data_IF_796985405519
#
_entry.id   IF_796985405519
#
_cell.length_a   1.000
_cell.length_b   1.000
_cell.length_c   1.000
_cell.angle_alpha   90.00
_cell.angle_beta   90.00
_cell.angle_gamma   90.00
#
_symmetry.space_group_name_H-M   'P 1'
#
loop_
_entity.id
_entity.type
_entity.pdbx_description
1 polymer ?
#
# COMPACT_ATOMS: atom_id res chain seq x y z
N UNK A 1 -12.51 -25.30 -42.55
CA UNK A 1 -13.16 -26.17 -41.99
C UNK A 1 -12.56 -26.65 -40.47
N UNK A 2 -11.36 -27.37 -40.76
CA UNK A 2 -10.36 -28.39 -40.05
C UNK A 2 -10.65 -27.68 -38.36
N UNK A 3 -10.33 -26.72 -38.30
CA UNK A 3 -9.61 -25.61 -37.36
C UNK A 3 -10.43 -25.51 -35.96
N UNK A 4 -12.04 -25.12 -35.87
CA UNK A 4 -13.00 -25.11 -35.48
C UNK A 4 -13.65 -26.55 -34.97
N UNK A 5 -13.12 -27.67 -35.75
CA UNK A 5 -13.54 -29.09 -35.21
C UNK A 5 -12.13 -29.46 -33.85
N UNK A 6 -11.12 -29.16 -34.06
CA UNK A 6 -10.30 -29.67 -33.23
C UNK A 6 -10.17 -28.57 -32.23
N UNK A 7 -10.80 -27.31 -32.20
CA UNK A 7 -10.51 -26.75 -30.99
C UNK A 7 -11.49 -26.68 -30.19
N UNK A 8 -12.63 -26.91 -30.33
CA UNK A 8 -14.55 -27.32 -29.33
C UNK A 8 -13.96 -28.04 -28.18
N UNK A 9 -13.25 -28.90 -28.75
CA UNK A 9 -13.07 -29.64 -26.76
C UNK A 9 -12.09 -28.79 -25.81
N UNK A 10 -10.94 -28.29 -26.44
CA UNK A 10 -10.08 -27.65 -26.07
C UNK A 10 -10.71 -25.83 -25.11
N UNK A 11 -11.63 -25.53 -26.10
CA UNK A 11 -12.60 -24.16 -25.71
C UNK A 11 -13.85 -24.93 -24.65
N UNK A 12 -14.11 -25.74 -24.69
CA UNK A 12 -15.46 -26.68 -23.72
C UNK A 12 -14.51 -26.64 -22.18
N UNK A 13 -13.01 -27.51 -22.57
CA UNK A 13 -12.54 -27.69 -21.36
C UNK A 13 -12.05 -26.33 -20.33
N UNK A 14 -11.80 -24.99 -21.69
CA UNK A 14 -11.28 -23.80 -20.74
C UNK A 14 -12.38 -23.23 -19.91
N UNK A 15 -13.53 -23.03 -20.91
CA UNK A 15 -14.80 -22.15 -20.22
C UNK A 15 -15.72 -23.30 -18.74
N UNK A 16 -15.10 -24.40 -18.74
CA UNK A 16 -15.37 -25.72 -17.98
C UNK A 16 -14.83 -25.32 -16.31
N UNK A 17 -13.35 -25.34 -16.90
CA UNK A 17 -12.35 -24.74 -15.69
C UNK A 17 -12.13 -23.24 -15.03
N UNK A 18 -12.65 -22.73 -16.20
CA UNK A 18 -13.09 -21.05 -15.53
C UNK A 18 -14.11 -21.05 -14.25
N UNK A 19 -15.44 -21.74 -15.11
CA UNK A 19 -16.26 -21.84 -13.73
C UNK A 19 -16.13 -22.42 -12.85
N UNK A 20 -15.33 -23.70 -12.83
CA UNK A 20 -14.44 -24.18 -11.43
C UNK A 20 -13.49 -23.79 -10.76
N UNK A 21 -12.46 -22.68 -11.26
CA UNK A 21 -11.59 -21.54 -10.54
C UNK A 21 -12.71 -20.43 -9.94
N UNK A 22 -14.00 -19.92 -10.76
CA UNK A 22 -14.62 -19.20 -10.84
C UNK A 22 -14.97 -19.66 -8.85
N UNK A 23 -16.08 -20.73 -9.22
CA UNK A 23 -16.58 -21.27 -7.57
C UNK A 23 -15.80 -21.55 -6.33
N UNK A 24 -14.08 -21.91 -6.94
CA UNK A 24 -13.52 -21.97 -6.43
C UNK A 24 -12.66 -20.50 -4.99
N UNK A 25 -12.49 -19.77 -6.05
CA UNK A 25 -12.17 -18.29 -5.74
C UNK A 25 -13.75 -17.78 -4.56
N UNK A 26 -14.38 -18.30 -5.11
CA UNK A 26 -15.92 -17.33 -4.29
C UNK A 26 -16.48 -18.27 -3.21
N UNK A 27 -15.80 -20.17 -3.16
CA UNK A 27 -15.92 -20.63 -1.65
C UNK A 27 -14.98 -20.70 -1.02
N UNK A 28 -13.38 -20.06 -0.98
CA UNK A 28 -12.57 -20.38 -0.49
C UNK A 28 -13.06 -19.80 0.96
N UNK A 29 -12.66 -20.31 2.02
CA UNK A 29 -12.36 -19.96 3.17
C UNK A 29 -11.07 -20.36 3.96
N UNK A 30 -10.88 -18.98 4.78
CA UNK A 30 -9.40 -18.99 4.94
C UNK A 30 -9.58 -19.43 6.67
N UNK A 31 -8.46 -20.54 7.19
CA UNK A 31 -7.99 -20.78 8.49
C UNK A 31 -7.73 -18.98 9.18
N UNK A 32 -8.35 -18.85 10.15
CA UNK A 32 -8.62 -17.80 11.17
C UNK A 32 -6.75 -17.68 11.56
N UNK A 33 -6.30 -18.80 11.67
CA UNK A 33 -4.84 -18.99 12.44
C UNK A 33 -4.12 -18.72 11.48
N UNK A 34 -3.92 -18.75 9.96
CA UNK A 34 -3.08 -19.02 8.96
C UNK A 34 -2.47 -16.93 9.03
N UNK A 35 -1.75 -16.50 8.87
CA UNK A 35 -1.05 -15.37 8.81
C UNK A 35 -0.61 -15.56 7.00
N UNK A 36 -1.80 -14.81 6.28
CA UNK A 36 -1.11 -14.64 4.86
C UNK A 36 -1.70 -13.37 4.47
N UNK A 37 -0.68 -13.25 3.43
CA UNK A 37 -0.57 -11.49 3.04
C UNK A 37 -1.00 -11.73 1.67
N UNK A 38 -0.51 -12.36 0.74
CA UNK A 38 -1.14 -13.00 -0.79
C UNK A 38 -2.15 -14.21 -0.56
N UNK A 39 -3.12 -14.05 -1.24
CA UNK A 39 -4.32 -15.20 -1.19
C UNK A 39 -3.86 -16.29 -2.27
N UNK A 40 -3.87 -17.93 -1.85
CA UNK A 40 -3.78 -18.62 -2.63
C UNK A 40 -4.33 -18.49 -3.98
N UNK A 41 -5.31 -18.14 -4.13
CA UNK A 41 -6.57 -18.06 -5.38
C UNK A 41 -5.63 -17.50 -6.47
N UNK A 42 -4.62 -16.08 -5.72
CA UNK A 42 -4.07 -14.99 -6.60
C UNK A 42 -3.12 -15.75 -8.12
N UNK A 43 -2.20 -16.53 -7.21
CA UNK A 43 -1.07 -17.45 -8.35
C UNK A 43 -1.61 -18.47 -9.14
N UNK A 44 -2.64 -19.08 -8.65
CA UNK A 44 -3.07 -19.65 -9.42
C UNK A 44 -4.29 -19.52 -10.36
N UNK A 45 -4.93 -18.04 -10.14
CA UNK A 45 -5.51 -17.55 -11.16
C UNK A 45 -4.33 -16.83 -12.20
N UNK A 46 -3.05 -16.54 -12.02
CA UNK A 46 -1.85 -16.15 -13.09
C UNK A 46 -1.87 -17.04 -13.55
N UNK A 47 -1.40 -19.08 -13.17
CA UNK A 47 -1.14 -19.61 -13.93
C UNK A 47 -2.25 -19.87 -14.63
N UNK A 48 -3.75 -20.50 -14.29
CA UNK A 48 -4.73 -20.34 -15.57
C UNK A 48 -4.61 -19.12 -16.64
N UNK A 49 -4.62 -18.23 -16.29
CA UNK A 49 -4.49 -17.17 -17.02
C UNK A 49 -3.28 -17.29 -18.25
N UNK A 50 -2.14 -17.42 -17.80
CA UNK A 50 -1.25 -17.81 -18.97
C UNK A 50 -1.25 -19.05 -19.33
N UNK A 51 -1.52 -19.82 -19.16
CA UNK A 51 -1.45 -21.36 -19.68
C UNK A 51 -3.15 -21.10 -20.99
N UNK A 52 -3.92 -20.31 -20.48
CA UNK A 52 -4.96 -20.22 -21.87
C UNK A 52 -4.45 -19.04 -22.43
N UNK A 53 -3.43 -18.28 -22.26
CA UNK A 53 -2.95 -17.63 -23.48
C UNK A 53 -2.01 -18.51 -24.63
N UNK A 54 -1.27 -19.27 -23.64
CA UNK A 54 -0.52 -20.04 -24.30
C UNK A 54 -1.27 -20.95 -25.51
N UNK A 55 -2.60 -21.38 -24.80
CA UNK A 55 -2.83 -22.45 -25.76
C UNK A 55 -4.20 -21.87 -27.04
N UNK A 56 -4.62 -20.68 -26.33
CA UNK A 56 -5.99 -19.89 -27.42
C UNK A 56 -5.59 -18.52 -27.75
N UNK A 57 -4.14 -17.35 -26.90
CA UNK A 57 -4.30 -16.43 -27.29
C UNK A 57 -3.88 -16.08 -28.53
N UNK A 58 -2.91 -16.82 -29.12
CA UNK A 58 -3.01 -16.66 -30.84
C UNK A 58 -4.14 -16.43 -31.59
N UNK A 59 -5.12 -16.62 -31.39
CA UNK A 59 -6.30 -17.28 -31.94
C UNK A 59 -7.32 -15.76 -32.82
N UNK A 60 -7.41 -15.59 -33.66
CA UNK A 60 -7.95 -14.53 -34.52
C UNK A 60 -9.43 -14.27 -33.73
N UNK A 61 -10.24 -15.60 -32.98
CA UNK A 61 -11.51 -15.55 -32.49
C UNK A 61 -11.40 -15.30 -31.03
N UNK A 62 -10.81 -15.88 -30.20
CA UNK A 62 -10.30 -15.35 -28.97
C UNK A 62 -11.68 -16.63 -28.00
N UNK A 63 -12.33 -17.21 -28.29
CA UNK A 63 -13.48 -17.82 -28.59
C UNK A 63 -14.62 -17.72 -27.47
N UNK A 64 -14.31 -15.98 -26.46
CA UNK A 64 -14.68 -16.02 -25.14
C UNK A 64 -13.94 -15.88 -24.21
N UNK A 65 -12.45 -16.04 -24.72
CA UNK A 65 -11.78 -16.29 -23.36
C UNK A 65 -11.39 -14.64 -22.56
N UNK A 66 -11.66 -13.64 -23.44
CA UNK A 66 -11.81 -12.50 -22.58
C UNK A 66 -13.06 -12.45 -22.11
N UNK A 67 -13.95 -12.59 -21.74
CA UNK A 67 -15.02 -12.73 -21.34
C UNK A 67 -14.80 -13.58 -19.99
N UNK A 68 -14.36 -14.59 -20.39
CA UNK A 68 -14.06 -15.54 -19.24
C UNK A 68 -13.23 -15.37 -18.12
N UNK A 69 -12.12 -14.21 -18.52
CA UNK A 69 -11.22 -14.19 -18.12
C UNK A 69 -11.90 -12.80 -17.18
N UNK A 70 -12.39 -11.53 -17.57
CA UNK A 70 -13.41 -10.41 -17.06
C UNK A 70 -13.99 -10.99 -15.76
N UNK A 71 -14.47 -12.19 -15.95
CA UNK A 71 -15.70 -12.74 -15.40
C UNK A 71 -14.69 -13.35 -14.18
N UNK A 72 -13.34 -13.83 -13.85
CA UNK A 72 -12.19 -14.59 -13.32
C UNK A 72 -12.10 -13.64 -12.25
N UNK A 73 -11.68 -12.07 -13.25
CA UNK A 73 -10.99 -11.12 -12.35
C UNK A 73 -12.23 -10.53 -11.36
N UNK A 74 -13.20 -10.67 -11.81
CA UNK A 74 -14.20 -9.42 -11.53
C UNK A 74 -14.42 -10.27 -9.73
N UNK A 75 -14.79 -12.02 -10.17
CA UNK A 75 -14.81 -12.97 -9.19
C UNK A 75 -13.69 -12.30 -8.33
N UNK A 76 -12.51 -12.60 -8.37
CA UNK A 76 -11.18 -12.21 -7.39
C UNK A 76 -11.63 -11.07 -6.38
N UNK A 77 -12.00 -10.28 -7.54
CA UNK A 77 -11.57 -8.75 -6.46
C UNK A 77 -13.04 -8.43 -5.21
N UNK A 78 -13.97 -9.65 -6.18
CA UNK A 78 -15.20 -9.64 -4.95
C UNK A 78 -14.94 -10.28 -3.80
N UNK A 79 -13.86 -10.95 -4.01
CA UNK A 79 -13.52 -12.47 -3.01
C UNK A 79 -12.59 -11.87 -1.98
N UNK A 80 -11.44 -10.86 -2.77
CA UNK A 80 -10.52 -10.46 -1.90
C UNK A 80 -10.94 -9.17 -0.81
N UNK A 81 -12.13 -8.42 -1.04
CA UNK A 81 -12.79 -7.58 -0.17
C UNK A 81 -13.41 -8.33 1.10
N UNK A 82 -14.49 -9.64 0.55
CA UNK A 82 -14.80 -10.05 1.65
C UNK A 82 -13.97 -11.14 2.49
N UNK A 83 -12.42 -12.05 1.64
CA UNK A 83 -11.73 -12.74 2.62
C UNK A 83 -10.64 -11.55 3.42
N UNK A 84 -10.24 -10.95 2.94
CA UNK A 84 -9.43 -9.42 3.72
C UNK A 84 -9.93 -9.33 5.60
N UNK A 85 -11.34 -9.79 5.94
CA UNK A 85 -11.60 -9.60 6.60
C UNK A 85 -10.97 -11.15 7.89
N UNK A 86 -11.12 -11.96 7.03
CA UNK A 86 -11.41 -13.29 7.82
C UNK A 86 -10.39 -13.63 8.81
N UNK A 87 -8.88 -13.37 8.13
CA UNK A 87 -7.85 -13.42 9.12
C UNK A 87 -7.67 -12.89 10.30
N UNK A 88 -7.70 -13.55 11.15
CA UNK A 88 -6.86 -12.71 12.90
C UNK A 88 -5.80 -12.64 13.34
N UNK A 89 -4.99 -12.72 12.40
CA UNK A 89 -3.43 -12.56 12.28
C UNK A 89 -2.50 -11.71 11.56
N UNK A 90 -3.60 -11.77 10.00
CA UNK A 90 -2.94 -10.24 9.39
C UNK A 90 -4.13 -9.22 9.08
N UNK A 91 -3.36 -8.18 9.50
CA UNK A 91 -4.51 -6.90 9.36
C UNK A 91 -5.04 -6.79 7.26
N UNK A 92 -6.19 -6.85 7.27
CA UNK A 92 -6.97 -6.55 6.14
C UNK A 92 -6.52 -5.53 4.88
N UNK A 93 -6.13 -4.55 5.67
CA UNK A 93 -5.27 -3.75 4.52
C UNK A 93 -4.24 -4.37 3.58
N UNK A 94 -3.29 -5.55 4.59
CA UNK A 94 -1.97 -5.92 4.26
C UNK A 94 -2.55 -7.04 2.98
N UNK A 95 -3.79 -7.84 3.19
CA UNK A 95 -4.29 -8.47 2.52
C UNK A 95 -4.73 -8.02 1.06
N UNK A 96 -5.45 -6.66 1.64
CA UNK A 96 -6.29 -5.93 0.07
C UNK A 96 -4.79 -5.41 -0.66
N UNK A 97 -3.86 -4.76 -0.08
CA UNK A 97 -2.74 -3.96 -0.39
C UNK A 97 -1.72 -5.27 -1.36
N UNK A 98 -1.33 -6.23 -0.81
CA UNK A 98 -0.74 -7.37 -2.03
C UNK A 98 -1.20 -7.78 -2.73
N UNK A 99 -2.47 -8.39 -2.46
CA UNK A 99 -3.29 -8.72 -3.86
C UNK A 99 -3.85 -8.04 -4.90
N UNK A 100 -4.07 -6.87 -4.43
CA UNK A 100 -4.71 -5.55 -5.47
C UNK A 100 -3.46 -5.35 -6.02
N UNK A 101 -1.95 -4.94 -5.48
CA UNK A 101 -0.89 -4.76 -5.84
C UNK A 101 -0.45 -5.66 -7.22
N UNK A 102 -0.26 -7.32 -6.63
CA UNK A 102 -0.28 -8.25 -7.29
C UNK A 102 -1.20 -8.45 -8.70
N UNK A 103 -2.41 -8.21 -8.68
CA UNK A 103 -3.10 -8.73 -9.72
C UNK A 103 -2.95 -7.29 -10.55
N UNK A 104 -2.92 -6.01 -10.46
CA UNK A 104 -3.26 -5.21 -11.36
C UNK A 104 -1.43 -5.17 -12.43
N UNK A 105 -0.61 -5.16 -11.36
CA UNK A 105 1.05 -5.89 -11.95
C UNK A 105 0.73 -6.85 -13.23
N UNK A 106 -0.19 -8.03 -12.66
CA UNK A 106 -0.73 -9.02 -13.32
C UNK A 106 -1.41 -8.72 -14.42
N UNK A 107 -2.44 -8.20 -14.70
CA UNK A 107 -3.70 -8.01 -15.40
C UNK A 107 -2.82 -6.55 -16.74
N UNK A 108 -1.92 -5.97 -16.10
CA UNK A 108 -0.73 -4.70 -16.92
C UNK A 108 -0.20 -5.60 -17.97
N UNK A 109 0.63 -6.84 -17.57
CA UNK A 109 1.43 -7.46 -18.45
C UNK A 109 0.63 -7.78 -19.35
N UNK A 110 -0.64 -8.66 -19.37
CA UNK A 110 -1.79 -9.32 -20.24
C UNK A 110 -1.98 -8.42 -21.44
N UNK A 111 -1.59 -7.27 -21.26
CA UNK A 111 -2.22 -6.30 -22.69
C UNK A 111 -3.38 -6.38 -23.13
N UNK A 112 -4.71 -6.92 -22.15
CA UNK A 112 -5.68 -7.28 -23.36
C UNK A 112 -6.75 -6.25 -22.65
N UNK A 113 -7.28 -5.82 -23.89
CA UNK A 113 -7.98 -4.06 -23.85
C UNK A 113 -9.39 -4.94 -23.22
N UNK A 114 -9.83 -5.78 -23.31
CA UNK A 114 -10.78 -6.29 -22.19
C UNK A 114 -11.02 -6.17 -21.16
N UNK A 115 -9.44 -6.21 -20.69
CA UNK A 115 -9.37 -6.45 -18.93
C UNK A 115 -8.62 -4.92 -18.54
N UNK A 116 -8.83 -3.37 -19.47
CA UNK A 116 -8.65 -2.40 -19.37
C UNK A 116 -8.89 -1.66 -17.95
N UNK A 117 -10.44 -1.96 -18.15
CA UNK A 117 -11.11 -1.39 -17.19
C UNK A 117 -10.85 -2.20 -15.55
N UNK A 118 -10.57 -3.41 -15.60
CA UNK A 118 -10.40 -4.02 -14.58
C UNK A 118 -8.92 -4.29 -13.95
N UNK A 119 -7.40 -3.36 -15.27
CA UNK A 119 -6.49 -2.82 -14.75
C UNK A 119 -6.88 -1.70 -13.87
N UNK A 120 -7.50 -0.43 -14.37
CA UNK A 120 -7.88 0.28 -13.68
C UNK A 120 -8.22 0.46 -12.63
N UNK A 121 -9.16 -0.21 -12.52
CA UNK A 121 -9.93 -0.21 -10.95
C UNK A 121 -8.77 -1.19 -9.96
N UNK A 122 -8.03 -1.98 -10.49
CA UNK A 122 -6.81 -2.47 -9.73
C UNK A 122 -5.85 -1.32 -8.90
N UNK A 123 -5.57 -1.09 -10.45
CA UNK A 123 -4.63 0.41 -9.89
C UNK A 123 -4.89 1.44 -8.66
N UNK A 124 -6.30 1.75 -8.62
CA UNK A 124 -6.94 2.95 -8.36
C UNK A 124 -6.70 2.13 -6.45
N UNK A 125 -7.14 0.90 -6.74
CA UNK A 125 -7.64 0.49 -5.39
C UNK A 125 -6.17 -0.35 -4.38
N UNK A 126 -5.23 -0.46 -5.25
CA UNK A 126 -3.45 -0.90 -5.08
C UNK A 126 -3.57 0.86 -4.61
N UNK A 127 -3.50 1.79 -5.45
CA UNK A 127 -2.90 3.31 -4.60
C UNK A 127 -4.16 3.23 -3.45
N UNK A 128 -5.25 3.61 -3.17
CA UNK A 128 -5.73 3.72 -2.25
C UNK A 128 -5.22 2.71 -0.95
N UNK A 129 -4.87 1.61 -1.06
CA UNK A 129 -5.02 0.92 0.30
C UNK A 129 -3.68 1.03 0.23
N UNK A 130 -2.33 1.28 -0.46
CA UNK A 130 -0.95 1.74 -0.41
C UNK A 130 -1.00 3.03 0.57
N UNK A 131 -1.82 3.57 0.08
CA UNK A 131 -1.95 5.03 0.79
C UNK A 131 -2.54 4.91 2.76
N UNK A 132 -3.63 4.18 2.82
CA UNK A 132 -4.12 3.93 4.22
C UNK A 132 -3.29 3.27 4.92
N UNK A 133 -2.43 2.19 4.05
CA UNK A 133 -1.40 1.60 4.88
C UNK A 133 -0.50 2.38 4.92
N UNK A 134 0.30 3.21 4.00
CA UNK A 134 1.10 4.28 4.72
C UNK A 134 0.52 5.09 5.91
N UNK A 135 -0.66 5.61 6.08
CA UNK A 135 -1.28 6.33 6.81
C UNK A 135 -1.16 5.25 8.32
N UNK A 136 -1.85 4.49 7.96
CA UNK A 136 -1.95 3.41 9.60
C UNK A 136 -0.34 3.32 10.17
N UNK A 137 0.45 2.61 9.42
CA UNK A 137 1.68 2.83 9.80
C UNK A 137 2.85 3.87 10.30
N UNK A 138 2.51 5.42 9.29
CA UNK A 138 2.97 6.35 9.86
C UNK A 138 1.96 7.37 10.70
N UNK A 139 1.13 6.70 11.28
CA UNK A 139 0.14 7.66 12.14
C UNK A 139 0.72 8.44 13.27
N UNK A 140 1.48 8.16 13.60
CA UNK A 140 2.49 9.48 14.17
C UNK A 140 4.23 8.70 14.17
N UNK A 141 5.11 8.76 13.60
CA UNK A 141 6.20 8.37 13.68
C UNK A 141 7.08 9.35 14.36
N UNK A 142 6.56 10.59 15.12
CA UNK A 142 6.76 11.41 15.52
C UNK A 142 5.91 12.02 17.12
N UNK A 143 4.90 11.06 17.39
CA UNK A 143 4.35 10.97 18.45
C UNK A 143 4.22 12.17 19.23
N UNK A 144 4.73 12.59 20.47
CA UNK A 144 4.05 13.84 20.56
C UNK A 144 4.84 15.65 19.97
N UNK A 145 5.61 15.30 18.78
CA UNK A 145 5.89 16.65 18.23
C UNK A 145 4.58 16.41 17.14
N UNK A 146 3.54 15.41 16.93
CA UNK A 146 2.65 15.36 15.71
C UNK A 146 1.77 15.78 16.67
N UNK A 147 1.44 15.54 17.77
CA UNK A 147 0.36 15.72 18.80
C UNK A 147 0.79 17.54 19.17
N UNK A 148 1.64 17.96 19.49
CA UNK A 148 2.06 19.50 19.58
C UNK A 148 1.16 20.50 18.56
N UNK A 149 1.94 19.96 16.96
CA UNK A 149 1.80 20.73 16.02
C UNK A 149 0.86 20.52 15.47
N UNK A 150 0.04 19.74 15.80
CA UNK A 150 -1.58 19.29 15.38
C UNK A 150 -2.29 19.79 16.38
N UNK A 151 -2.06 20.35 17.54
CA UNK A 151 -2.82 21.38 18.83
C UNK A 151 -2.75 22.79 17.92
N UNK A 152 -1.07 23.23 17.28
CA UNK A 152 -1.66 24.94 16.70
C UNK A 152 -1.99 24.56 16.18
N UNK A 153 -2.11 23.87 14.94
CA UNK A 153 -3.13 23.50 13.42
C UNK A 153 -4.13 23.78 13.87
N UNK A 154 -4.85 22.97 15.13
CA UNK A 154 -5.60 23.15 15.47
C UNK A 154 -6.48 24.45 15.77
N UNK A 155 -5.53 25.61 17.15
CA UNK A 155 -5.52 26.89 17.15
C UNK A 155 -5.85 27.81 16.01
N UNK A 156 -5.03 27.37 15.23
CA UNK A 156 -4.81 28.47 13.66
C UNK A 156 -6.12 27.89 13.05
N UNK A 157 -6.81 26.84 12.87
CA UNK A 157 -8.22 26.49 12.55
C UNK A 157 -9.24 27.42 13.10
N UNK A 158 -8.84 27.53 14.33
CA UNK A 158 -10.30 28.48 15.08
C UNK A 158 -9.55 30.00 15.04
N UNK A 159 -9.15 30.26 14.51
CA UNK A 159 -8.98 31.89 14.07
C UNK A 159 -7.89 32.39 15.31
N UNK A 160 -7.17 31.83 15.75
CA UNK A 160 -5.87 32.14 16.68
C UNK A 160 -4.75 33.05 15.77
N UNK A 161 -4.13 33.60 16.11
CA UNK A 161 -3.15 34.28 14.85
C UNK A 161 -1.74 33.86 14.77
N UNK A 162 -1.22 33.60 14.33
CA UNK A 162 0.15 32.79 13.66
C UNK A 162 1.36 33.14 14.61
N UNK A 163 1.13 34.51 14.90
CA UNK A 163 2.20 35.15 16.12
C UNK A 163 1.30 35.24 17.82
N UNK A 164 0.23 34.85 17.91
CA UNK A 164 -0.51 34.80 19.08
C UNK A 164 0.00 33.50 20.09
N UNK A 165 -0.03 32.17 18.87
CA UNK A 165 0.18 30.77 19.09
C UNK A 165 1.47 30.73 20.18
N UNK A 166 2.27 31.68 19.98
CA UNK A 166 3.25 31.20 21.23
C UNK A 166 2.75 31.97 22.70
N UNK A 167 2.05 32.42 22.63
CA UNK A 167 1.63 32.64 24.07
C UNK A 167 0.49 31.80 24.48
N UNK A 168 0.02 31.30 23.71
CA UNK A 168 -0.58 30.24 24.79
C UNK A 168 0.15 29.09 25.51
N UNK A 169 -0.23 29.06 26.79
CA UNK A 169 0.32 28.05 27.80
C UNK A 169 0.44 26.61 27.18
N UNK A 170 0.13 26.22 26.11
CA UNK A 170 0.17 24.77 25.77
C UNK A 170 0.79 24.63 24.88
N UNK A 171 1.16 26.09 24.21
CA UNK A 171 1.68 26.00 22.37
C UNK A 171 3.35 26.90 22.96
N UNK A 172 3.39 26.93 23.91
CA UNK A 172 4.87 28.03 24.24
C UNK A 172 6.00 27.70 23.52
N UNK A 173 7.00 28.87 23.45
CA UNK A 173 8.34 28.74 23.18
C UNK A 173 8.95 27.81 24.10
N UNK A 174 8.69 27.57 24.93
CA UNK A 174 9.34 26.80 25.87
C UNK A 174 8.62 25.28 26.05
N UNK A 175 7.48 25.03 25.81
CA UNK A 175 6.99 23.54 25.84
C UNK A 175 7.45 23.14 24.17
N UNK A 176 7.03 24.23 23.05
CA UNK A 176 7.71 23.18 21.71
C UNK A 176 9.30 22.65 21.69
N UNK A 177 10.10 23.47 22.74
CA UNK A 177 11.36 23.27 22.91
C UNK A 177 11.62 21.89 23.29
N UNK A 178 11.05 21.69 24.57
CA UNK A 178 10.76 20.49 25.29
C UNK A 178 10.52 19.29 24.22
N UNK A 179 9.64 19.73 23.74
CA UNK A 179 8.98 18.44 22.54
C UNK A 179 9.84 18.18 21.50
N UNK A 180 10.63 18.93 20.94
CA UNK A 180 12.04 19.28 19.99
C UNK A 180 13.23 18.34 20.08
N UNK A 181 13.31 18.12 21.87
CA UNK A 181 14.59 17.62 22.54
C UNK A 181 14.08 16.52 22.43
N UNK A 182 13.31 16.09 22.84
CA UNK A 182 12.14 14.46 22.92
C UNK A 182 12.60 13.35 21.45
N UNK A 183 12.60 14.69 20.34
CA UNK A 183 12.73 13.66 19.51
C UNK A 183 14.25 13.71 18.32
N UNK A 184 15.14 13.91 19.08
CA UNK A 184 16.52 13.91 18.30
C UNK A 184 16.70 13.18 16.78
N UNK A 185 17.40 13.48 16.14
CA UNK A 185 17.86 12.24 14.76
C UNK A 185 18.07 11.06 15.50
N UNK A 186 18.86 10.66 15.94
CA UNK A 186 18.88 9.51 16.98
C UNK A 186 17.94 8.71 17.16
N UNK A 187 17.14 9.27 17.98
CA UNK A 187 15.21 8.71 18.32
C UNK A 187 14.52 8.51 16.59
N UNK A 188 14.63 9.34 15.86
CA UNK A 188 13.97 9.27 14.81
C UNK A 188 14.52 8.03 13.57
N UNK A 189 15.79 7.81 13.53
CA UNK A 189 16.08 6.99 12.82
C UNK A 189 15.63 5.64 13.78
N UNK A 190 16.13 5.31 14.91
CA UNK A 190 15.32 4.12 15.70
C UNK A 190 13.63 3.67 15.44
N UNK A 191 12.98 4.72 14.85
CA UNK A 191 11.51 4.37 14.82
C UNK A 191 11.84 4.12 13.35
N UNK A 192 12.09 4.36 12.26
CA UNK A 192 12.26 4.33 11.11
C UNK A 192 12.87 2.74 11.11
N UNK A 193 13.76 2.51 11.18
CA UNK A 193 14.25 0.87 11.41
C UNK A 193 13.52 0.31 12.30
N UNK A 194 12.73 0.27 13.19
CA UNK A 194 11.52 -0.44 13.59
C UNK A 194 10.27 -0.62 12.57
N UNK A 195 9.89 0.63 12.32
CA UNK A 195 9.46 0.64 11.18
C UNK A 195 9.60 -0.40 10.34
N UNK A 196 9.98 -0.14 9.57
CA UNK A 196 11.00 -0.83 8.31
C UNK A 196 10.77 -2.78 8.64
N UNK A 197 11.05 -3.00 10.08
CA UNK A 197 11.47 -3.98 10.06
C UNK A 197 9.83 -4.51 10.51
N UNK A 198 9.12 -3.69 10.62
CA UNK A 198 7.69 -4.27 10.86
C UNK A 198 6.70 -4.80 9.10
N UNK A 199 7.34 -3.53 8.45
CA UNK A 199 6.87 -2.97 6.91
C UNK A 199 7.28 -4.48 6.66
N UNK A 200 8.57 -4.59 6.39
CA UNK A 200 9.27 -6.24 5.08
C UNK A 200 8.63 -7.46 6.00
N UNK A 201 8.56 -7.28 7.07
CA UNK A 201 7.47 -8.47 7.70
C UNK A 201 6.03 -8.67 7.01
N UNK A 202 5.13 -7.71 7.07
CA UNK A 202 4.09 -7.51 6.15
C UNK A 202 4.04 -8.18 5.00
N UNK A 203 5.36 -7.77 4.26
CA UNK A 203 5.33 -7.29 2.51
C UNK A 203 6.36 -8.56 1.92
N UNK A 204 6.91 -9.93 2.89
CA UNK A 204 7.53 -10.20 2.94
C UNK A 204 7.61 -11.40 1.19
N UNK A 205 6.87 -11.36 0.58
CA UNK A 205 5.72 -11.85 -0.25
C UNK A 205 6.03 -11.33 -1.74
N UNK A 206 6.34 -9.92 -1.46
CA UNK A 206 6.10 -9.33 -2.66
C UNK A 206 7.54 -7.74 -2.10
N UNK A 207 9.09 -8.07 -2.81
CA UNK A 207 9.60 -7.14 -2.86
C UNK A 207 9.56 -5.67 -3.70
N UNK A 208 9.16 -5.93 -4.86
CA UNK A 208 8.55 -4.95 -5.48
C UNK A 208 7.73 -4.16 -4.72
N UNK A 209 6.43 -4.54 -4.47
CA UNK A 209 6.02 -3.85 -3.42
C UNK A 209 6.13 -2.90 -2.23
N UNK A 210 6.78 -3.89 -1.70
CA UNK A 210 8.02 -3.56 -0.16
C UNK A 210 8.75 -2.45 -0.43
N UNK A 211 9.41 -1.81 -2.11
CA UNK A 211 10.22 -1.09 -1.84
C UNK A 211 9.26 0.42 -2.64
N UNK A 212 8.30 0.06 -3.19
CA UNK A 212 7.02 1.46 -3.39
C UNK A 212 6.48 1.65 -2.33
N UNK A 213 5.92 0.77 -1.24
CA UNK A 213 5.76 0.98 -0.15
C UNK A 213 6.44 1.87 0.89
N UNK A 214 7.73 1.45 1.08
CA UNK A 214 8.87 2.07 1.54
C UNK A 214 9.30 3.60 0.75
N UNK A 215 9.08 3.99 -0.25
CA UNK A 215 9.25 4.87 -0.61
C UNK A 215 7.98 6.39 -0.28
N UNK A 216 7.09 5.86 -0.60
CA UNK A 216 5.35 6.28 -0.32
C UNK A 216 6.19 6.93 1.41
N UNK A 217 6.19 6.01 2.01
CA UNK A 217 6.66 6.10 3.49
C UNK A 217 7.46 7.33 3.65
N UNK A 218 8.69 7.02 2.69
CA UNK A 218 9.51 8.20 2.73
C UNK A 218 8.87 9.76 2.28
N UNK A 219 8.66 9.65 1.73
CA UNK A 219 7.84 10.52 1.09
C UNK A 219 6.73 11.29 2.14
N UNK A 220 5.84 10.81 2.71
CA UNK A 220 5.08 11.11 3.69
C UNK A 220 5.63 11.79 5.00
N UNK A 221 6.45 11.15 5.16
CA UNK A 221 7.36 11.27 6.22
C UNK A 221 8.12 13.00 6.09
N UNK A 222 8.50 12.26 4.90
CA UNK A 222 9.41 13.99 4.41
C UNK A 222 8.57 15.24 4.47
N UNK A 223 7.45 14.99 3.94
CA UNK A 223 6.76 16.11 3.59
C UNK A 223 5.60 16.63 5.05
N UNK A 224 5.44 15.57 6.05
CA UNK A 224 5.41 16.27 7.62
C UNK A 224 6.18 16.92 8.00
N UNK A 225 7.59 16.31 7.85
CA UNK A 225 8.47 16.93 8.79
C UNK A 225 8.36 18.70 8.14
N UNK A 226 8.53 18.74 6.65
CA UNK A 226 8.49 20.21 5.79
C UNK A 226 7.42 20.43 6.49
N UNK A 227 6.11 20.41 6.28
CA UNK A 227 4.82 20.93 7.74
C UNK A 227 5.00 21.16 8.76
N UNK A 228 6.08 21.02 9.42
CA UNK A 228 6.40 20.90 10.91
C UNK A 228 7.57 22.23 11.15
N UNK A 229 8.50 22.24 9.60
CA UNK A 229 9.27 23.22 9.69
C UNK A 229 9.04 24.68 9.25
N UNK A 230 7.88 24.83 8.78
CA UNK A 230 7.05 25.78 8.32
C UNK A 230 6.19 26.16 9.51
N UNK A 231 5.50 25.23 9.65
CA UNK A 231 4.51 25.86 11.07
C UNK A 231 5.54 26.45 12.11
N UNK A 232 6.80 25.86 12.53
CA UNK A 232 7.48 26.36 13.77
C UNK A 232 7.57 27.97 13.29
N UNK A 233 8.49 27.89 11.96
CA UNK A 233 8.53 29.56 11.50
C UNK A 233 7.38 30.17 11.86
N UNK A 234 6.32 30.03 10.80
CA UNK A 234 5.09 31.20 11.51
C UNK A 234 5.06 31.44 12.56
N UNK A 235 4.79 30.29 13.24
CA UNK A 235 3.84 30.54 14.97
C UNK A 235 5.40 30.93 15.84
N UNK A 236 6.01 30.77 15.73
CA UNK A 236 7.51 31.01 16.80
C UNK A 236 8.81 32.29 16.07
N UNK A 237 8.19 32.90 15.30
CA UNK A 237 9.34 33.75 14.59
C UNK A 237 10.18 34.27 15.99
N UNK A 238 11.63 34.50 15.63
CA UNK A 238 12.84 34.67 16.18
C UNK A 238 13.30 34.28 17.48
N UNK A 239 12.45 32.30 17.74
CA UNK A 239 12.72 31.30 19.11
C UNK A 239 14.08 30.77 18.51
N UNK A 240 14.62 30.66 17.26
CA UNK A 240 15.85 30.04 16.65
C UNK A 240 15.47 28.36 16.91
N UNK A 241 14.11 28.02 17.10
CA UNK A 241 13.95 26.57 17.37
C UNK A 241 14.04 25.72 15.58
N UNK A 242 14.33 24.67 15.66
CA UNK A 242 14.97 24.09 14.49
C UNK A 242 14.86 22.52 14.76
N UNK A 243 14.24 21.76 13.94
CA UNK A 243 14.07 20.25 14.29
C UNK A 243 15.62 20.01 14.06
N UNK A 244 16.34 18.96 15.01
CA UNK A 244 17.45 18.15 15.22
C UNK A 244 18.37 17.91 13.82
N UNK A 245 17.31 17.24 12.63
CA UNK A 245 17.61 16.82 11.77
C UNK A 245 17.33 17.57 10.31
N UNK A 246 18.04 16.92 9.23
CA UNK A 246 17.39 17.84 8.37
C UNK A 246 16.27 16.74 6.85
N UNK A 247 16.05 17.43 6.08
CA UNK A 247 15.57 15.89 4.85
C UNK A 247 16.32 15.31 4.42
N UNK A 248 18.07 15.92 4.35
CA UNK A 248 18.76 14.77 3.79
C UNK A 248 19.43 13.98 5.02
N UNK A 249 19.27 14.06 5.96
CA UNK A 249 19.07 12.95 7.24
C UNK A 249 18.30 12.00 7.55
N UNK A 250 16.89 12.67 6.87
CA UNK A 250 15.75 11.47 6.94
C UNK A 250 15.97 10.91 5.85
N UNK A 251 16.74 11.33 4.48
CA UNK A 251 16.93 10.40 3.11
C UNK A 251 17.37 9.44 3.57
N UNK A 252 18.90 9.59 4.34
CA UNK A 252 19.98 8.95 4.62
C UNK A 252 19.30 7.39 5.73
N UNK A 253 18.46 8.21 6.73
CA UNK A 253 17.76 6.86 7.73
C UNK A 253 17.18 6.53 6.67
N UNK A 254 16.75 6.64 5.89
CA UNK A 254 15.10 5.60 4.76
C UNK A 254 16.30 4.89 4.07
N UNK A 255 17.25 5.38 3.26
CA UNK A 255 18.06 4.38 2.53
C UNK A 255 19.55 3.30 3.29
N UNK A 256 19.71 4.15 4.49
CA UNK A 256 20.54 3.59 5.12
C UNK A 256 20.07 1.96 5.54
N UNK A 257 18.68 1.99 6.40
CA UNK A 257 18.11 0.65 6.61
C UNK A 257 17.59 -0.11 5.64
N UNK A 258 17.35 0.31 4.34
CA UNK A 258 17.16 -0.89 2.99
C UNK A 258 18.09 -1.32 2.95
N UNK A 259 19.13 -0.88 2.99
CA UNK A 259 20.84 -1.35 2.31
C UNK A 259 21.44 -2.70 3.40
N UNK A 260 21.11 -2.33 4.35
CA UNK A 260 21.49 -3.20 5.28
C UNK A 260 20.54 -4.48 5.73
N UNK A 261 19.41 -4.41 4.82
CA UNK A 261 18.26 -5.78 5.01
C UNK A 261 18.68 -6.87 3.54
N UNK A 262 19.61 -6.40 2.67
CA UNK A 262 20.54 -6.61 1.36
C UNK A 262 21.63 -7.27 1.31
N UNK A 263 22.11 -6.67 2.83
CA UNK A 263 23.66 -7.49 3.07
C UNK A 263 23.64 -8.65 3.78
#
# INVERSE_FOLDING_TARGET
>A
MGVLQQCRPVILVTLVLQDALCKEIENLRLSKKARMGLLPFVPRLEEFVLEGENVLGGSERRWGLDAAYRQLFTAAFQSLESLSTQSLRTHPLVVLLLNFHRLHGFISRLHLPELESLCEEAREKSALYRQQYVTLNLGQPLGTLTEFLGGVRTCLAHGVREEEVCFKLAYSKQELRKVIERHPGREVRKTIETLYKRVSRHLAEDESLLQVVWRAMQDELTEQCRGFKQLIERCYPGARIKLDFTEEDLQQYFSSVSLRDRE
#
